data_IF_801811738975
#
_entry.id   IF_801811738975
#
_cell.length_a   1.000
_cell.length_b   1.000
_cell.length_c   1.000
_cell.angle_alpha   90.00
_cell.angle_beta   90.00
_cell.angle_gamma   90.00
#
_symmetry.space_group_name_H-M   'P 1'
#
loop_
_entity.id
_entity.type
_entity.pdbx_description
1 polymer ?
#
# COMPACT_ATOMS: atom_id res chain seq x y z
N UNK A 1 -1.53 -14.69 12.80
CA UNK A 1 -2.27 -14.09 11.85
C UNK A 1 -2.66 -13.64 10.72
N UNK A 2 -3.96 -14.22 10.48
CA UNK A 2 -4.04 -13.50 8.97
C UNK A 2 -4.84 -12.34 9.17
N UNK A 3 -4.48 -11.37 8.65
CA UNK A 3 -5.45 -10.09 8.95
C UNK A 3 -6.43 -10.49 7.52
N UNK A 4 -7.70 -11.00 7.35
CA UNK A 4 -8.79 -10.35 6.64
C UNK A 4 -8.82 -9.65 6.45
N UNK A 5 -7.66 -9.60 4.98
CA UNK A 5 -8.12 -7.90 4.17
C UNK A 5 -9.28 -7.72 3.76
N UNK A 6 -10.13 -6.21 3.63
CA UNK A 6 -11.06 -6.32 2.98
C UNK A 6 -11.41 -5.71 2.34
N UNK A 7 -12.23 -5.33 1.21
CA UNK A 7 -12.48 -5.39 0.07
C UNK A 7 -11.93 -4.08 -0.11
N UNK A 8 -12.29 -2.94 0.71
CA UNK A 8 -11.49 -1.83 0.14
C UNK A 8 -9.48 -1.58 0.08
N UNK A 9 -9.50 -2.20 0.93
CA UNK A 9 -7.89 -2.23 1.19
C UNK A 9 -7.25 -3.16 0.47
N UNK A 10 -8.08 -4.55 -0.55
CA UNK A 10 -7.68 -5.29 -1.16
C UNK A 10 -7.70 -3.79 -2.87
N UNK A 11 -8.80 -3.44 -3.00
CA UNK A 11 -8.81 -2.46 -4.03
C UNK A 11 -7.36 -1.43 -4.03
N UNK A 12 -6.83 -0.81 -2.82
CA UNK A 12 -6.14 0.30 -2.66
C UNK A 12 -4.37 -0.59 -2.47
N UNK A 13 -4.38 -2.06 -2.02
CA UNK A 13 -3.35 -2.90 -2.41
C UNK A 13 -2.86 -2.91 -4.34
N UNK A 14 -3.74 -3.26 -4.70
CA UNK A 14 -3.94 -3.53 -6.05
C UNK A 14 -3.48 -2.14 -7.01
N UNK A 15 -4.18 -0.85 -6.77
CA UNK A 15 -4.00 0.20 -7.23
C UNK A 15 -2.34 0.92 -6.62
N UNK A 16 -1.69 0.36 -6.12
CA UNK A 16 -0.66 1.10 -5.26
C UNK A 16 0.24 -0.23 -6.44
N UNK A 17 -0.26 -1.09 -6.62
CA UNK A 17 0.84 -2.13 -7.35
C UNK A 17 0.44 -1.70 -9.01
N UNK A 18 -0.43 -1.25 -9.48
CA UNK A 18 -0.26 -0.60 -10.60
C UNK A 18 0.46 0.71 -10.80
N UNK A 19 0.16 1.63 -10.13
CA UNK A 19 1.26 2.59 -9.46
C UNK A 19 2.21 2.77 -9.55
N UNK A 20 2.68 2.16 -8.75
CA UNK A 20 4.66 1.58 -8.19
C UNK A 20 5.34 0.64 -8.52
N UNK A 21 4.48 -0.16 -8.75
CA UNK A 21 5.13 -1.67 -9.32
C UNK A 21 5.61 -1.70 -8.09
N UNK A 22 5.46 -1.63 -6.90
CA UNK A 22 5.47 -2.44 -5.29
C UNK A 22 4.35 -3.37 -5.24
N UNK A 23 5.23 -4.17 -3.80
CA UNK A 23 4.41 -5.04 -3.52
C UNK A 23 4.28 -5.01 -2.14
N UNK A 24 2.84 -4.18 -2.21
CA UNK A 24 1.98 -4.63 -0.31
C UNK A 24 1.77 -5.82 0.09
N UNK A 25 2.35 -6.20 1.11
CA UNK A 25 1.48 -6.84 2.52
C UNK A 25 0.48 -6.61 2.79
N UNK A 26 -0.22 -5.79 3.08
CA UNK A 26 -1.40 -5.02 3.58
C UNK A 26 -1.40 -3.69 3.96
N UNK A 27 -2.86 -3.74 3.75
CA UNK A 27 -3.18 -1.73 3.89
C UNK A 27 -4.04 -1.79 4.88
N UNK A 28 -4.31 -0.41 5.50
CA UNK A 28 -4.92 -0.26 6.52
C UNK A 28 -5.56 1.35 6.10
N UNK A 29 -6.60 1.69 6.56
CA UNK A 29 -7.69 2.24 5.72
C UNK A 29 -7.74 2.93 7.47
N UNK A 30 -7.45 4.40 7.49
CA UNK A 30 -7.39 4.95 8.81
C UNK A 30 -8.16 6.45 8.20
N UNK A 31 -9.49 5.78 8.33
CA UNK A 31 -10.59 6.99 8.40
C UNK A 31 -10.92 8.43 9.04
N UNK A 32 -9.75 8.06 9.94
CA UNK A 32 -9.89 9.14 11.67
C UNK A 32 -9.10 10.16 11.01
N UNK A 33 -7.85 9.78 10.39
CA UNK A 33 -6.75 10.87 9.98
C UNK A 33 -6.61 10.83 8.39
N UNK A 34 -7.58 10.57 7.47
CA UNK A 34 -7.70 10.51 6.18
C UNK A 34 -6.37 10.12 5.16
N UNK A 35 -6.09 8.82 5.95
CA UNK A 35 -5.03 8.38 5.01
C UNK A 35 -5.19 6.77 5.24
N UNK A 36 -4.01 6.31 4.12
CA UNK A 36 -3.79 5.01 3.73
C UNK A 36 -2.66 4.69 4.74
N UNK A 37 -2.18 3.54 5.01
CA UNK A 37 -0.81 3.10 5.39
C UNK A 37 -0.78 1.98 4.67
N UNK A 38 0.50 1.49 3.84
CA UNK A 38 0.57 0.44 3.47
C UNK A 38 1.98 -0.16 4.19
N UNK A 39 1.72 -1.91 4.10
CA UNK A 39 2.97 -2.32 4.49
C UNK A 39 3.63 -2.72 3.43
N UNK A 40 4.66 -2.15 3.19
CA UNK A 40 5.66 -2.93 1.48
C UNK A 40 6.62 -3.87 1.82
N UNK A 41 6.20 -4.67 1.22
CA UNK A 41 7.34 -5.74 0.91
C UNK A 41 8.82 -5.22 0.70
N UNK A 42 9.83 -5.88 1.74
CA UNK A 42 10.97 -5.47 1.87
C UNK A 42 11.87 -5.47 0.75
N UNK A 43 12.58 -4.47 0.01
CA UNK A 43 13.06 -4.25 -0.95
C UNK A 43 12.22 -3.21 -2.17
N UNK A 44 10.57 -3.38 -1.59
CA UNK A 44 10.07 -2.33 -2.85
C UNK A 44 9.50 -1.43 -2.07
N UNK A 45 10.35 -0.84 -1.28
CA UNK A 45 10.11 0.68 -0.66
C UNK A 45 10.52 1.37 -1.50
N UNK A 46 11.48 1.87 -2.19
CA UNK A 46 11.76 2.54 -3.24
C UNK A 46 11.04 2.78 -4.56
N UNK A 47 10.48 1.91 -5.03
CA UNK A 47 9.59 1.79 -5.78
C UNK A 47 8.56 2.30 -5.47
N UNK A 48 8.07 2.07 -4.64
CA UNK A 48 6.70 2.34 -3.60
C UNK A 48 6.58 3.86 -3.44
N UNK A 49 7.66 4.75 -2.98
CA UNK A 49 7.64 5.67 -2.83
C UNK A 49 8.09 6.86 -4.28
N UNK A 50 8.91 6.04 -4.87
CA UNK A 50 9.57 6.83 -6.18
C UNK A 50 10.29 7.75 -6.22
N UNK A 51 10.89 8.17 -7.38
CA UNK A 51 11.92 9.05 -7.09
C UNK A 51 11.23 10.60 -6.60
N UNK A 52 12.25 11.24 -5.47
CA UNK A 52 11.54 12.70 -5.23
C UNK A 52 9.88 12.57 -4.01
N UNK A 53 10.03 11.00 -4.16
CA UNK A 53 8.21 10.93 -3.13
C UNK A 53 7.29 11.01 -5.05
N UNK A 54 7.64 10.98 -6.05
CA UNK A 54 6.71 11.36 -7.18
C UNK A 54 5.11 10.17 -7.56
N UNK A 55 5.44 9.12 -6.59
CA UNK A 55 4.28 8.17 -6.56
C UNK A 55 3.46 8.35 -5.22
#
# INVERSE_FOLDING_TARGET
MRSDIGFKERRYIEELRIASKSTAIDCIIDDSFDRIIYVIKKGDMGLAIGKDGAN
#
